data_IF_296472426467
#
_entry.id   IF_296472426467
#
_cell.length_a   1.000
_cell.length_b   1.000
_cell.length_c   1.000
_cell.angle_alpha   90.00
_cell.angle_beta   90.00
_cell.angle_gamma   90.00
#
_symmetry.space_group_name_H-M   'P 1'
#
loop_
_entity.id
_entity.type
_entity.pdbx_description
1 polymer ?
#
# COMPACT_ATOMS: atom_id res chain seq x y z
N UNK A 1 -8.80 -48.46 -35.15
CA UNK A 1 -9.39 -47.28 -35.54
C UNK A 1 -9.45 -46.76 -33.93
N UNK A 2 -9.15 -46.14 -33.19
CA UNK A 2 -8.13 -45.04 -33.48
C UNK A 2 -8.26 -43.93 -33.26
N UNK A 3 -8.97 -42.91 -31.91
CA UNK A 3 -9.42 -42.05 -31.72
C UNK A 3 -9.07 -41.33 -30.64
N UNK A 4 -7.99 -40.24 -30.50
CA UNK A 4 -6.99 -40.35 -29.62
C UNK A 4 -6.79 -38.78 -28.84
N UNK A 5 -6.14 -39.36 -27.54
CA UNK A 5 -6.02 -38.20 -26.19
C UNK A 5 -5.27 -36.62 -26.34
N UNK A 6 -6.64 -35.95 -25.80
CA UNK A 6 -6.54 -34.66 -25.40
C UNK A 6 -6.27 -34.37 -24.38
N UNK A 7 -4.90 -34.10 -23.87
CA UNK A 7 -4.33 -33.64 -22.58
C UNK A 7 -3.88 -32.29 -22.50
N UNK A 8 -4.61 -31.41 -22.48
CA UNK A 8 -4.66 -30.10 -22.07
C UNK A 8 -3.49 -29.94 -20.74
N UNK A 9 -2.50 -29.79 -20.66
CA UNK A 9 -1.71 -29.32 -19.69
C UNK A 9 -1.85 -27.47 -19.37
N UNK A 10 -2.59 -27.64 -18.35
CA UNK A 10 -2.23 -26.14 -17.23
C UNK A 10 -1.33 -25.95 -16.94
N UNK A 11 -0.43 -25.34 -16.85
CA UNK A 11 1.28 -25.07 -16.77
C UNK A 11 0.69 -24.33 -15.72
N UNK A 12 1.35 -24.24 -14.77
CA UNK A 12 1.54 -23.44 -13.59
C UNK A 12 2.23 -22.30 -13.18
N UNK A 13 2.36 -21.50 -14.13
CA UNK A 13 2.85 -20.26 -13.96
C UNK A 13 3.39 -19.81 -13.03
N UNK A 14 4.67 -20.29 -12.46
CA UNK A 14 5.73 -19.77 -10.98
C UNK A 14 5.89 -18.47 -11.58
N UNK A 15 5.17 -17.17 -10.86
CA UNK A 15 5.47 -15.99 -11.10
C UNK A 15 7.00 -15.86 -9.92
N UNK A 16 8.04 -16.09 -10.06
CA UNK A 16 9.29 -15.71 -9.83
C UNK A 16 9.35 -14.05 -9.43
N UNK A 17 8.83 -13.58 -7.54
CA UNK A 17 8.94 -12.13 -7.53
C UNK A 17 10.60 -12.38 -6.80
N UNK A 18 10.49 -11.04 -7.57
CA UNK A 18 12.01 -10.90 -7.51
C UNK A 18 12.16 -10.42 -5.49
N UNK A 19 13.51 -10.76 -5.29
CA UNK A 19 13.43 -9.73 -3.88
C UNK A 19 13.87 -8.37 -3.78
N UNK A 20 12.91 -8.13 -3.30
CA UNK A 20 12.94 -6.78 -2.74
C UNK A 20 13.65 -6.62 -1.98
N UNK A 21 15.07 -5.65 -1.87
CA UNK A 21 15.74 -5.74 -0.92
C UNK A 21 15.66 -3.93 -0.65
N UNK A 22 14.69 -4.52 0.67
CA UNK A 22 14.63 -3.17 1.96
C UNK A 22 14.90 -3.50 2.82
N UNK A 23 15.81 -2.38 3.08
CA UNK A 23 17.09 -2.26 4.44
C UNK A 23 15.96 -2.60 5.76
N UNK A 24 16.69 -3.69 6.10
CA UNK A 24 16.18 -3.82 7.44
C UNK A 24 17.44 -3.07 8.00
N UNK A 25 16.83 -1.62 8.87
CA UNK A 25 17.46 -0.47 9.32
C UNK A 25 17.36 -1.40 11.22
N UNK A 26 18.26 -2.25 11.38
CA UNK A 26 18.74 -2.97 13.01
C UNK A 26 17.96 -1.22 13.48
N UNK A 27 17.01 -1.53 14.44
CA UNK A 27 16.62 -0.13 15.61
C UNK A 27 18.09 -0.50 16.83
N UNK A 28 19.23 -0.10 16.44
CA UNK A 28 20.04 -0.24 17.82
C UNK A 28 19.17 1.07 18.97
N UNK A 29 19.50 0.34 19.69
CA UNK A 29 19.38 1.51 21.37
C UNK A 29 20.90 1.82 21.22
N UNK A 30 20.93 3.09 21.54
CA UNK A 30 22.13 3.54 22.39
C UNK A 30 21.89 5.15 22.39
N UNK A 31 21.66 5.91 23.04
CA UNK A 31 22.15 7.48 24.12
C UNK A 31 22.24 8.65 23.08
N UNK A 32 21.58 9.46 23.46
CA UNK A 32 22.18 10.86 23.32
C UNK A 32 22.23 11.89 22.35
N UNK A 33 21.37 13.38 23.09
CA UNK A 33 21.15 13.97 22.63
C UNK A 33 20.60 14.18 21.38
N UNK A 34 18.96 14.95 21.04
CA UNK A 34 18.92 16.45 21.08
C UNK A 34 17.50 16.98 21.40
N UNK A 35 16.90 17.61 22.29
CA UNK A 35 15.63 17.96 22.66
C UNK A 35 15.55 19.00 21.50
N UNK A 36 14.63 18.37 20.86
CA UNK A 36 14.17 18.73 19.85
C UNK A 36 12.82 19.76 20.20
N UNK A 37 13.01 21.06 20.42
CA UNK A 37 11.97 21.90 20.63
C UNK A 37 10.95 21.56 19.51
N UNK A 38 10.04 21.08 19.93
CA UNK A 38 8.07 21.34 18.81
C UNK A 38 8.16 23.11 18.90
N UNK A 39 8.36 23.63 18.53
CA UNK A 39 7.83 25.21 18.39
C UNK A 39 6.24 24.72 17.35
N UNK A 40 5.19 24.37 18.57
CA UNK A 40 3.91 24.80 17.63
C UNK A 40 3.70 26.25 17.83
N UNK A 41 3.62 26.60 15.93
CA UNK A 41 3.42 27.66 15.62
C UNK A 41 1.99 27.85 15.45
N UNK A 42 1.44 28.28 16.47
CA UNK A 42 -0.08 28.75 16.22
C UNK A 42 -0.26 30.16 16.13
N UNK A 43 -0.24 30.50 15.09
CA UNK A 43 0.41 31.64 14.56
C UNK A 43 -1.28 32.43 13.59
N UNK A 44 -2.05 32.81 15.16
CA UNK A 44 -3.07 33.52 14.86
C UNK A 44 -2.89 34.79 14.06
N UNK A 45 -2.95 34.90 12.31
CA UNK A 45 -2.60 36.21 11.84
C UNK A 45 -4.00 36.68 11.81
N UNK A 46 -4.21 37.38 12.67
CA UNK A 46 -5.11 38.65 12.10
C UNK A 46 -4.60 39.45 11.92
N UNK A 47 -4.83 39.13 10.27
CA UNK A 47 -4.16 40.45 9.76
C UNK A 47 -5.78 41.17 9.71
N UNK A 48 -6.06 42.41 10.28
CA UNK A 48 -6.52 43.47 9.52
C UNK A 48 -5.74 43.64 8.40
N UNK A 49 -7.53 43.31 7.48
CA UNK A 49 -7.63 43.76 6.15
C UNK A 49 -8.55 45.50 6.26
N UNK A 50 -7.24 46.53 6.74
CA UNK A 50 -7.48 47.77 6.34
C UNK A 50 -6.27 47.92 5.78
N UNK A 51 -7.35 49.05 4.64
CA UNK A 51 -6.39 50.04 3.56
C UNK A 51 -6.25 49.81 2.14
N UNK A 52 -7.31 49.51 1.28
CA UNK A 52 -7.00 49.22 -0.21
C UNK A 52 -8.20 50.33 -0.54
N UNK A 53 -7.98 51.49 0.35
CA UNK A 53 -8.99 52.86 -0.36
C UNK A 53 -8.31 53.60 -0.91
N UNK A 54 -6.69 54.09 -1.30
CA UNK A 54 -6.13 55.03 -1.10
C UNK A 54 -5.77 55.26 -2.65
N UNK A 55 -6.26 53.86 -3.49
CA UNK A 55 -6.06 54.58 -5.09
C UNK A 55 -6.45 55.26 -5.64
N UNK A 56 -7.85 55.56 -5.64
CA UNK A 56 -8.69 56.95 -6.25
C UNK A 56 -7.95 57.94 -6.32
N UNK A 57 -7.23 58.01 -5.10
CA UNK A 57 -7.24 59.59 -4.57
C UNK A 57 -6.13 60.41 -5.43
N UNK A 58 -4.77 59.09 -5.41
CA UNK A 58 -3.84 59.46 -6.10
C UNK A 58 -3.93 60.16 -7.71
N UNK A 59 -4.71 59.55 -8.32
CA UNK A 59 -4.95 59.58 -10.00
C UNK A 59 -5.85 61.29 -9.58
N UNK A 60 -6.85 61.51 -9.07
CA UNK A 60 -7.31 62.37 -8.88
C UNK A 60 -6.97 63.78 -8.29
N UNK A 61 -5.08 63.58 -7.46
CA UNK A 61 -4.83 64.80 -7.04
C UNK A 61 -3.84 64.77 -8.21
N UNK A 62 -3.62 64.08 -9.13
CA UNK A 62 -2.80 64.09 -9.85
C UNK A 62 -3.57 64.72 -11.47
N UNK A 63 -4.45 64.28 -11.37
CA UNK A 63 -5.09 65.74 -12.52
C UNK A 63 -5.63 66.95 -11.75
N UNK A 64 -5.57 67.07 -10.49
CA UNK A 64 -5.90 68.55 -9.80
C UNK A 64 -5.17 69.27 -9.77
N UNK A 65 -3.46 68.63 -10.02
CA UNK A 65 -1.93 69.40 -10.29
C UNK A 65 -1.86 69.59 -11.33
N UNK A 66 -2.72 68.80 -12.95
CA UNK A 66 -2.36 69.46 -14.38
C UNK A 66 -3.23 70.14 -14.68
N UNK A 67 -5.10 70.39 -13.85
CA UNK A 67 -5.56 71.53 -13.80
C UNK A 67 -4.75 72.94 -13.15
N UNK A 68 -4.48 72.43 -12.43
CA UNK A 68 -3.52 73.49 -11.38
C UNK A 68 -3.03 74.38 -12.15
N UNK A 69 -1.84 73.22 -12.92
CA UNK A 69 -0.94 74.12 -13.54
C UNK A 69 -1.27 74.89 -14.65
N UNK A 70 -2.52 74.09 -15.52
CA UNK A 70 -3.04 75.03 -16.64
C UNK A 70 -3.75 76.26 -16.12
N UNK A 71 -4.41 76.19 -15.16
CA UNK A 71 -5.42 77.27 -14.36
C UNK A 71 -4.07 78.60 -13.95
N UNK A 72 -2.91 78.31 -13.34
CA UNK A 72 -1.82 79.00 -13.42
C UNK A 72 -1.49 80.07 -14.59
N UNK A 73 -0.95 79.14 -15.80
CA UNK A 73 -0.93 79.78 -17.22
C UNK A 73 -1.69 80.38 -17.44
N UNK A 74 -3.42 80.75 -17.29
CA UNK A 74 -4.09 81.49 -17.39
C UNK A 74 -4.39 82.71 -16.72
N UNK A 75 -3.92 82.95 -15.62
CA UNK A 75 -3.84 84.03 -14.61
C UNK A 75 -2.63 84.84 -14.95
N UNK A 76 -1.58 85.01 -16.04
CA UNK A 76 -0.36 85.31 -16.55
C UNK A 76 -0.91 85.67 -17.67
N UNK A 77 -2.06 85.45 -18.55
CA UNK A 77 -2.10 85.51 -19.84
C UNK A 77 -2.86 86.85 -20.30
N UNK A 78 -2.31 87.79 -19.82
CA UNK A 78 -2.81 89.56 -20.44
C UNK A 78 -1.27 90.20 -20.93
N UNK A 79 -0.62 89.51 -21.76
CA UNK A 79 -0.04 89.95 -22.17
C UNK A 79 1.49 89.27 -22.74
N UNK A 80 1.58 88.67 -24.08
CA UNK A 80 3.32 87.86 -24.40
C UNK A 80 2.90 87.17 -25.31
N UNK A 81 3.07 87.21 -26.45
CA UNK A 81 3.46 85.70 -27.40
C UNK A 81 5.05 85.39 -27.08
N UNK A 82 4.76 83.85 -26.67
CA UNK A 82 6.12 83.36 -27.49
C UNK A 82 6.87 82.88 -27.04
N UNK A 83 6.69 82.53 -25.47
CA UNK A 83 7.87 80.86 -24.76
C UNK A 83 7.58 80.23 -23.87
N UNK A 84 6.06 79.77 -23.80
CA UNK A 84 5.82 78.77 -22.93
C UNK A 84 5.92 77.04 -23.33
N UNK A 85 6.49 77.33 -24.74
CA UNK A 85 6.90 75.94 -25.60
C UNK A 85 7.38 74.52 -25.19
N UNK A 86 8.58 74.97 -24.23
CA UNK A 86 9.46 73.69 -23.84
C UNK A 86 8.65 72.72 -22.57
N UNK A 87 8.69 73.94 -21.35
CA UNK A 87 8.33 73.37 -20.10
C UNK A 87 7.21 73.24 -19.64
N UNK A 88 6.28 73.43 -20.37
CA UNK A 88 4.39 72.86 -20.53
C UNK A 88 4.56 71.18 -21.53
N UNK A 89 5.35 71.73 -22.40
CA UNK A 89 5.27 70.04 -23.18
C UNK A 89 6.26 68.90 -22.56
N UNK A 90 7.21 69.76 -21.58
CA UNK A 90 7.76 68.31 -20.58
C UNK A 90 6.87 68.11 -19.61
N UNK A 91 5.81 68.60 -18.83
CA UNK A 91 4.96 68.64 -17.91
C UNK A 91 4.42 67.39 -18.28
N UNK A 92 3.73 68.49 -19.19
CA UNK A 92 2.53 67.20 -20.17
C UNK A 92 3.23 65.77 -20.54
N UNK A 93 4.22 65.71 -21.28
CA UNK A 93 5.26 64.03 -21.23
C UNK A 93 5.20 63.62 -19.97
N UNK A 94 5.77 64.42 -18.91
CA UNK A 94 6.53 63.65 -17.13
C UNK A 94 5.07 63.27 -16.77
N UNK A 95 3.69 63.63 -17.00
CA UNK A 95 2.23 64.21 -16.14
C UNK A 95 1.67 62.26 -16.66
N UNK A 96 2.06 62.52 -18.62
CA UNK A 96 1.65 61.17 -19.72
C UNK A 96 2.41 60.05 -19.20
N UNK A 97 3.63 60.06 -18.95
CA UNK A 97 4.67 58.87 -18.34
C UNK A 97 3.96 58.16 -16.96
N UNK A 98 3.92 59.19 -15.63
CA UNK A 98 3.82 58.94 -15.20
C UNK A 98 1.81 58.22 -14.77
N UNK A 99 0.85 58.91 -15.41
CA UNK A 99 -0.12 57.98 -15.62
C UNK A 99 -0.16 56.34 -16.44
N UNK A 100 0.94 56.36 -17.28
CA UNK A 100 0.67 55.31 -17.79
C UNK A 100 1.71 54.01 -17.28
N UNK A 101 2.70 54.77 -15.93
CA UNK A 101 3.16 53.63 -15.16
C UNK A 101 2.10 53.36 -14.66
N UNK A 102 1.26 54.16 -13.78
CA UNK A 102 0.47 53.77 -12.85
C UNK A 102 -0.78 52.77 -13.62
N UNK A 103 -0.86 53.29 -14.83
CA UNK A 103 -2.00 52.49 -15.71
C UNK A 103 -1.46 50.79 -15.14
N UNK A 104 0.16 50.58 -16.14
CA UNK A 104 0.40 49.33 -16.37
C UNK A 104 0.65 49.01 -14.63
N UNK A 105 0.78 49.79 -13.27
CA UNK A 105 0.98 49.14 -12.32
C UNK A 105 -0.96 48.48 -11.68
N UNK A 106 -1.22 48.96 -12.01
CA UNK A 106 -2.65 48.91 -11.73
C UNK A 106 -3.10 47.56 -12.51
N UNK A 107 -3.04 47.39 -13.78
CA UNK A 107 -2.95 46.00 -14.15
C UNK A 107 -2.42 45.34 -13.91
N UNK A 108 -1.08 45.02 -13.42
CA UNK A 108 -0.04 43.86 -12.90
C UNK A 108 -0.81 43.60 -11.25
N UNK A 109 -1.25 44.75 -10.82
CA UNK A 109 -1.93 44.43 -9.11
C UNK A 109 -2.77 43.12 -9.72
N UNK A 110 -3.85 43.75 -10.52
CA UNK A 110 -5.45 43.00 -10.83
C UNK A 110 -4.81 41.49 -11.21
N UNK A 111 -3.54 41.42 -12.31
CA UNK A 111 -3.62 39.75 -12.41
C UNK A 111 -3.03 38.94 -11.36
N UNK A 112 -1.62 40.14 -10.16
CA UNK A 112 -1.59 39.12 -9.35
C UNK A 112 -2.59 38.60 -8.49
N UNK A 113 -3.75 39.83 -8.12
CA UNK A 113 -4.68 39.00 -7.25
C UNK A 113 -5.46 38.19 -8.08
N UNK A 114 -5.78 38.10 -9.35
CA UNK A 114 -6.36 36.85 -9.57
C UNK A 114 -5.65 35.67 -9.62
N UNK A 115 -4.30 35.42 -9.78
CA UNK A 115 -2.88 34.74 -9.35
C UNK A 115 -3.32 33.83 -7.95
N UNK A 116 -3.29 35.14 -7.20
CA UNK A 116 -3.74 34.58 -5.36
C UNK A 116 -4.80 33.60 -5.54
N UNK A 117 -6.08 34.16 -5.71
CA UNK A 117 -7.35 33.27 -6.08
C UNK A 117 -7.27 32.30 -6.42
N UNK A 118 -6.61 32.39 -7.70
CA UNK A 118 -6.35 31.15 -8.21
C UNK A 118 -5.49 30.52 -7.53
N UNK A 119 -4.55 30.42 -7.01
CA UNK A 119 -3.47 29.60 -5.90
C UNK A 119 -4.41 29.23 -4.28
N UNK A 120 -5.55 29.90 -3.93
CA UNK A 120 -5.74 29.98 -2.98
C UNK A 120 -6.54 28.48 -3.19
N UNK A 121 -7.69 28.49 -4.33
CA UNK A 121 -8.31 27.67 -4.30
C UNK A 121 -7.81 26.11 -5.26
N UNK A 122 -6.48 26.15 -5.35
CA UNK A 122 -5.97 25.05 -5.50
C UNK A 122 -5.27 24.41 -4.48
N UNK A 123 -5.05 25.18 -3.24
CA UNK A 123 -4.54 25.19 -1.94
C UNK A 123 -5.92 24.40 -1.04
N UNK A 124 -6.94 25.00 -1.31
CA UNK A 124 -8.14 24.66 -0.61
C UNK A 124 -8.69 22.80 -1.48
N UNK A 125 -8.50 22.54 -2.81
CA UNK A 125 -8.22 21.32 -3.34
C UNK A 125 -7.35 20.17 -3.20
N UNK A 126 -6.36 21.11 -2.70
CA UNK A 126 -5.40 20.27 -2.51
C UNK A 126 -5.57 19.71 -0.79
N UNK A 127 -5.91 20.25 0.07
CA UNK A 127 -6.28 19.98 1.32
C UNK A 127 -7.31 19.28 1.39
N UNK A 128 -8.04 19.57 0.70
CA UNK A 128 -9.62 18.04 0.59
C UNK A 128 -9.23 17.23 0.41
N UNK A 129 -8.39 16.92 -1.00
CA UNK A 129 -7.27 15.86 -1.57
C UNK A 129 -6.60 14.80 -0.63
N UNK A 130 -5.69 15.81 0.13
CA UNK A 130 -5.15 15.30 1.11
C UNK A 130 -5.91 14.66 2.44
N UNK A 131 -6.62 15.29 2.65
CA UNK A 131 -7.75 14.65 3.66
C UNK A 131 -9.07 13.31 3.30
N UNK A 132 -8.77 13.72 2.05
CA UNK A 132 -9.67 11.73 1.60
C UNK A 132 -8.38 10.98 1.61
N UNK A 133 -7.08 11.48 0.97
CA UNK A 133 -6.18 10.45 1.08
C UNK A 133 -6.02 9.55 2.57
N UNK A 134 -5.85 10.60 3.64
CA UNK A 134 -5.43 10.54 5.46
C UNK A 134 -6.68 9.12 5.67
N UNK A 135 -8.32 9.94 5.14
CA UNK A 135 -8.99 9.06 5.53
C UNK A 135 -9.08 7.80 5.36
N UNK A 136 -8.82 7.36 3.92
CA UNK A 136 -8.63 6.39 3.09
C UNK A 136 -7.65 5.26 3.71
N UNK A 137 -6.39 6.15 4.07
CA UNK A 137 -5.58 5.28 4.40
C UNK A 137 -5.86 4.50 5.96
N UNK A 138 -6.20 5.70 6.75
CA UNK A 138 -6.89 5.15 8.17
C UNK A 138 -7.93 3.77 8.05
N UNK A 139 -8.88 3.74 7.38
CA UNK A 139 -9.36 2.84 6.54
C UNK A 139 -9.03 1.74 5.89
N UNK A 140 -7.85 2.26 5.29
CA UNK A 140 -7.27 0.43 4.93
C UNK A 140 -6.57 0.02 5.84
N UNK A 141 -5.81 0.61 6.81
CA UNK A 141 -4.88 0.40 7.83
C UNK A 141 -5.81 -0.28 9.14
N UNK A 142 -6.73 0.15 8.95
CA UNK A 142 -7.48 -1.12 9.99
C UNK A 142 -8.25 -1.99 9.55
N UNK A 143 -8.61 -2.40 7.77
CA UNK A 143 -8.72 -3.81 7.78
C UNK A 143 -7.45 -4.47 7.46
N UNK A 144 -6.53 -3.75 7.25
CA UNK A 144 -5.29 -5.01 6.88
C UNK A 144 -5.50 -5.23 8.44
N UNK A 145 -5.55 -4.74 9.38
CA UNK A 145 -5.41 -5.00 11.14
C UNK A 145 -6.37 -6.06 11.18
N UNK A 146 -7.48 -6.26 10.68
CA UNK A 146 -8.80 -6.94 10.75
C UNK A 146 -8.24 -8.05 9.94
N UNK A 147 -8.07 -7.99 8.58
CA UNK A 147 -7.62 -9.13 8.08
C UNK A 147 -6.37 -10.33 8.56
N UNK A 148 -5.61 -9.48 9.55
CA UNK A 148 -3.81 -9.92 9.75
C UNK A 148 -4.63 -10.85 10.92
N UNK A 149 -5.87 -10.30 11.60
CA UNK A 149 -6.28 -11.02 13.33
C UNK A 149 -7.19 -12.41 12.37
N UNK A 150 -7.77 -12.12 11.57
CA UNK A 150 -8.22 -13.25 10.83
C UNK A 150 -7.70 -14.27 10.62
N UNK A 151 -6.87 -13.81 9.92
CA UNK A 151 -6.05 -14.98 9.06
C UNK A 151 -4.65 -15.81 9.96
N UNK A 152 -4.46 -15.29 11.39
CA UNK A 152 -3.82 -15.58 12.56
C UNK A 152 -4.94 -16.94 13.37
N UNK A 153 -6.34 -16.33 13.61
CA UNK A 153 -7.28 -17.77 14.08
C UNK A 153 -7.43 -18.68 12.88
N UNK A 154 -7.44 -18.11 11.65
CA UNK A 154 -7.81 -19.45 10.66
C UNK A 154 -6.44 -20.09 10.51
N UNK A 155 -5.37 -19.85 11.35
CA UNK A 155 -3.96 -20.37 10.74
C UNK A 155 -3.94 -21.30 12.39
N UNK A 156 -4.67 -20.82 13.36
CA UNK A 156 -4.56 -21.46 14.56
C UNK A 156 -5.67 -22.65 14.48
N UNK A 157 -6.86 -22.60 13.85
CA UNK A 157 -7.53 -23.28 13.72
C UNK A 157 -7.22 -24.68 12.83
N UNK A 158 -6.40 -24.58 11.33
CA UNK A 158 -5.76 -25.31 10.89
C UNK A 158 -4.70 -25.98 11.52
N UNK A 159 -3.98 -25.61 12.24
CA UNK A 159 -2.75 -26.55 13.01
C UNK A 159 -3.68 -27.53 14.36
N UNK A 160 -4.60 -26.42 14.81
CA UNK A 160 -5.60 -27.80 15.95
C UNK A 160 -6.34 -28.76 14.86
N UNK A 161 -6.76 -28.60 13.87
CA UNK A 161 -7.42 -29.53 12.46
C UNK A 161 -6.43 -30.50 12.19
N UNK A 162 -5.15 -30.36 11.95
CA UNK A 162 -4.22 -30.76 11.60
C UNK A 162 -3.46 -32.00 13.07
N UNK A 163 -3.61 -30.91 14.26
CA UNK A 163 -2.82 -31.66 15.33
C UNK A 163 -4.06 -32.90 15.53
N UNK A 164 -5.46 -32.57 15.22
CA UNK A 164 -6.23 -33.96 15.89
C UNK A 164 -6.55 -34.90 14.54
N UNK A 165 -6.08 -34.72 13.74
CA UNK A 165 -6.15 -35.82 12.39
C UNK A 165 -4.58 -36.36 12.70
N UNK A 166 -3.74 -35.80 12.78
CA UNK A 166 -2.47 -36.62 13.01
C UNK A 166 -2.87 -37.60 14.44
N UNK A 167 -3.30 -37.20 15.54
CA UNK A 167 -3.79 -37.76 16.92
C UNK A 167 -4.71 -38.75 16.12
N UNK A 168 -5.39 -39.05 15.56
CA UNK A 168 -6.57 -39.91 15.32
C UNK A 168 -5.98 -41.03 14.03
N UNK A 169 -5.19 -40.32 13.24
CA UNK A 169 -4.37 -41.51 12.48
C UNK A 169 -3.62 -42.05 13.21
N UNK A 170 -2.90 -41.50 13.94
CA UNK A 170 -1.55 -42.56 14.89
C UNK A 170 -2.53 -43.23 15.65
N UNK A 171 -3.87 -42.98 16.14
CA UNK A 171 -4.86 -44.26 17.22
C UNK A 171 -5.11 -44.65 16.32
N UNK A 172 -5.68 -44.70 15.26
CA UNK A 172 -6.32 -45.45 13.88
C UNK A 172 -5.20 -46.52 13.65
N UNK A 173 -3.75 -46.03 13.29
CA UNK A 173 -2.67 -46.63 12.84
C UNK A 173 -1.86 -47.66 14.35
N UNK A 174 -1.98 -47.50 15.17
CA UNK A 174 -1.68 -48.13 16.42
C UNK A 174 -1.56 -49.77 16.52
N UNK A 175 -3.11 -49.95 16.22
CA UNK A 175 -3.34 -51.23 16.24
C UNK A 175 -2.78 -52.39 14.96
N UNK A 176 -2.61 -51.78 14.11
CA UNK A 176 -2.01 -52.01 12.71
C UNK A 176 -0.56 -52.11 12.62
N UNK A 177 -0.20 -53.19 12.34
CA UNK A 177 1.69 -53.95 12.64
C UNK A 177 1.47 -53.84 10.86
N UNK A 178 2.76 -53.61 10.29
CA UNK A 178 3.27 -53.18 8.67
C UNK A 178 4.48 -54.58 8.52
N UNK A 179 4.10 -55.58 8.49
CA UNK A 179 5.78 -56.45 8.00
C UNK A 179 5.91 -56.12 6.68
N UNK A 180 7.61 -56.11 6.61
CA UNK A 180 8.40 -55.99 5.84
C UNK A 180 9.01 -56.93 4.95
N UNK A 181 9.15 -56.86 3.60
CA UNK A 181 10.55 -57.97 3.46
C UNK A 181 9.90 -59.06 2.91
N UNK A 182 8.66 -59.89 2.95
CA UNK A 182 7.85 -60.54 2.26
C UNK A 182 8.04 -61.25 1.12
N UNK A 183 9.12 -62.12 0.92
CA UNK A 183 8.83 -62.70 -0.64
C UNK A 183 7.79 -62.99 -0.86
N UNK A 184 7.12 -62.36 -2.83
CA UNK A 184 5.67 -62.67 -2.74
C UNK A 184 5.47 -64.13 -3.39
N UNK A 185 4.25 -64.95 -2.26
CA UNK A 185 4.10 -66.46 -2.54
C UNK A 185 4.27 -67.20 -1.80
N UNK A 186 5.05 -66.57 -0.28
CA UNK A 186 5.16 -67.40 0.55
C UNK A 186 3.92 -67.27 1.54
N UNK A 187 3.00 -66.29 1.54
CA UNK A 187 1.91 -66.09 2.56
C UNK A 187 1.16 -67.42 1.74
N UNK A 188 0.95 -67.84 0.73
CA UNK A 188 -0.08 -68.96 0.48
C UNK A 188 -1.47 -68.43 0.30
N UNK A 189 -2.62 -69.46 0.18
CA UNK A 189 -4.10 -68.76 0.43
C UNK A 189 -4.64 -68.29 1.59
N UNK A 190 -3.56 -68.28 2.97
CA UNK A 190 -4.25 -67.31 3.72
C UNK A 190 -3.52 -66.63 4.55
N UNK A 191 -3.65 -65.62 4.36
CA UNK A 191 -2.56 -64.14 4.90
C UNK A 191 -2.52 -64.51 6.17
N UNK A 192 -3.97 -64.10 7.28
CA UNK A 192 -4.06 -64.45 8.91
C UNK A 192 -3.31 -65.17 9.28
N UNK A 193 -3.54 -66.50 8.59
CA UNK A 193 -2.61 -67.98 9.54
C UNK A 193 -1.18 -67.74 9.36
N UNK A 194 -0.50 -67.03 7.94
CA UNK A 194 0.55 -66.98 7.91
C UNK A 194 1.02 -65.99 8.58
N UNK A 195 0.35 -64.72 8.88
CA UNK A 195 1.09 -63.65 9.80
C UNK A 195 1.10 -64.40 11.38
N UNK A 196 -0.34 -65.36 11.65
CA UNK A 196 0.10 -65.90 12.86
C UNK A 196 1.40 -66.76 13.20
N UNK A 197 1.63 -67.42 12.25
CA UNK A 197 2.80 -68.25 12.54
C UNK A 197 4.42 -67.34 12.52
N UNK A 198 3.99 -66.70 11.91
CA UNK A 198 5.46 -65.67 11.64
C UNK A 198 5.32 -64.73 12.83
N UNK A 199 4.74 -64.24 13.70
CA UNK A 199 4.60 -63.52 14.68
C UNK A 199 4.90 -64.53 16.01
N UNK A 200 4.67 -65.85 16.20
CA UNK A 200 4.47 -67.15 16.70
C UNK A 200 5.97 -67.28 16.48
N UNK A 201 6.88 -67.51 15.77
CA UNK A 201 8.08 -67.76 15.46
C UNK A 201 8.83 -66.44 15.58
N UNK A 202 8.70 -65.39 15.69
CA UNK A 202 9.55 -64.44 15.86
C UNK A 202 9.24 -63.65 17.36
N UNK A 203 8.64 -64.11 17.68
CA UNK A 203 8.16 -63.75 19.40
C UNK A 203 8.55 -65.18 20.07
N UNK A 204 8.08 -65.96 19.95
CA UNK A 204 8.46 -66.99 20.98
C UNK A 204 7.32 -67.63 21.69
N UNK A 205 6.01 -67.16 20.94
CA UNK A 205 4.96 -67.50 22.20
C UNK A 205 4.34 -68.79 21.95
N UNK A 206 3.96 -69.28 23.14
CA UNK A 206 3.35 -70.35 23.39
C UNK A 206 2.12 -70.57 23.21
N UNK A 207 1.07 -69.47 22.87
CA UNK A 207 0.10 -69.47 22.21
C UNK A 207 -0.09 -70.30 20.66
N UNK A 208 -1.48 -70.77 20.18
CA UNK A 208 -1.64 -71.82 19.28
C UNK A 208 -1.66 -70.62 17.93
N UNK A 209 -1.32 -70.98 16.62
CA UNK A 209 -1.38 -70.02 15.67
C UNK A 209 -2.81 -69.69 15.75
N UNK A 210 -3.64 -70.54 16.10
CA UNK A 210 -5.12 -70.08 15.51
C UNK A 210 -5.66 -69.26 16.62
N UNK A 211 -5.08 -69.25 17.81
CA UNK A 211 -5.51 -68.52 19.19
C UNK A 211 -4.86 -66.90 18.52
N UNK A 212 -3.86 -66.60 18.57
CA UNK A 212 -2.90 -65.51 17.67
C UNK A 212 -4.13 -65.06 16.50
N UNK A 213 -4.56 -65.76 15.27
CA UNK A 213 -5.34 -65.35 13.81
C UNK A 213 -6.48 -65.16 14.45
N UNK A 214 -7.88 -65.85 15.41
CA UNK A 214 -8.40 -65.19 16.07
C UNK A 214 -8.42 -63.83 16.55
N UNK A 215 -7.42 -63.44 17.23
CA UNK A 215 -7.04 -61.87 17.41
C UNK A 215 -6.83 -61.02 16.21
N UNK A 216 -6.90 -61.24 15.32
CA UNK A 216 -6.43 -61.02 13.93
C UNK A 216 -7.86 -60.28 12.94
N UNK A 217 -7.86 -59.23 13.55
CA UNK A 217 -8.87 -58.81 12.32
C UNK A 217 -9.07 -58.81 10.94
N UNK A 218 -8.11 -57.99 10.34
CA UNK A 218 -7.79 -58.07 9.36
C UNK A 218 -6.56 -58.27 8.44
N UNK A 219 -6.24 -59.15 7.84
CA UNK A 219 -4.78 -59.06 7.27
C UNK A 219 -4.97 -58.90 5.37
N UNK A 220 -4.04 -58.08 5.06
CA UNK A 220 -4.33 -58.01 3.85
C UNK A 220 -2.98 -57.22 2.89
N UNK A 221 -2.64 -57.66 1.90
CA UNK A 221 -1.48 -57.48 1.27
C UNK A 221 -1.72 -55.38 1.25
N UNK A 222 -0.60 -54.60 1.22
CA UNK A 222 -0.88 -53.27 0.70
C UNK A 222 -0.89 -52.85 -0.52
N UNK A 223 -2.24 -52.40 -1.05
CA UNK A 223 -2.37 -52.37 -2.49
C UNK A 223 -1.38 -51.63 -3.25
N UNK A 224 -0.92 -50.15 -2.68
CA UNK A 224 -0.51 -49.12 -3.19
C UNK A 224 1.03 -49.83 -3.67
N UNK A 225 1.59 -50.73 -4.03
CA UNK A 225 2.97 -50.70 -4.31
C UNK A 225 2.56 -52.11 -5.26
N UNK A 226 2.49 -52.03 -6.17
CA UNK A 226 2.69 -52.72 -7.73
C UNK A 226 3.62 -51.74 -8.89
N UNK A 227 4.89 -51.40 -8.18
CA UNK A 227 5.94 -51.25 -8.72
C UNK A 227 6.14 -52.05 -9.38
N UNK A 228 6.09 -52.79 -10.88
CA UNK A 228 6.61 -53.91 -11.75
C UNK A 228 7.59 -53.51 -12.81
N UNK A 229 8.18 -52.20 -12.27
CA UNK A 229 9.44 -52.04 -12.64
C UNK A 229 10.36 -52.34 -11.20
N UNK A 230 10.84 -52.23 -9.97
CA UNK A 230 11.13 -52.62 -8.71
C UNK A 230 10.66 -53.74 -8.40
N UNK A 231 11.25 -54.93 -8.45
CA UNK A 231 10.81 -56.16 -7.57
C UNK A 231 11.37 -56.60 -6.12
N UNK A 232 10.39 -54.89 -5.98
CA UNK A 232 10.74 -54.90 -4.17
C UNK A 232 9.80 -55.81 -3.69
N UNK A 233 9.87 -56.57 -2.66
CA UNK A 233 9.40 -57.10 -1.69
C UNK A 233 7.87 -56.75 -1.34
N UNK A 234 6.67 -57.08 -1.33
CA UNK A 234 5.49 -56.40 -0.69
C UNK A 234 5.62 -56.09 0.80
N UNK A 235 4.25 -55.36 0.85
CA UNK A 235 4.12 -55.39 2.64
C UNK A 235 2.75 -55.70 3.43
N UNK A 236 3.07 -56.26 3.88
CA UNK A 236 1.56 -56.95 4.92
C UNK A 236 1.11 -55.81 6.14
#
# INVERSE_FOLDING_TARGET
>A
MGLEEGAQASGSERMEVAPIEGCVETIGKDGGGEKDKCYAVTGDLNLQEDRTGESPQMLTALDNVGLGVLQLSRLEGKGGVGCLSPMEEMFVKLTGEIKRGFSVSEANQASIKEMCEALESKFDLLEKKTQLWENSMETLREEVVLIKQDLRKSKDSEQDLRDKLERFENMARRNNLRILNIPEGQEGDNIKMFCASLIKKSLQLEESEREIAANIQRAHMDPFRRDTARKKPQKI
#
